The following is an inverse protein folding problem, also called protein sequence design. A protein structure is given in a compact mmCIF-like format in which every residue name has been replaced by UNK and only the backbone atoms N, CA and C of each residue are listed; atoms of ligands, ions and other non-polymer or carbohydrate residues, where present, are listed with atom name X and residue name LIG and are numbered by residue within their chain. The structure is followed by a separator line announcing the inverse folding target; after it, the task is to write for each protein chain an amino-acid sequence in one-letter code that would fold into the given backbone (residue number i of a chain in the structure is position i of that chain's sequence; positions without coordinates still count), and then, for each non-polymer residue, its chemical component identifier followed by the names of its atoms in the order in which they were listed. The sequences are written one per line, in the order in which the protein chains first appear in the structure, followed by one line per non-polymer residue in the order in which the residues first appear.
data_IF_290444892110
#
_entry.id   IF_290444892110
#
_cell.length_a   1.000
_cell.length_b   1.000
_cell.length_c   1.000
_cell.angle_alpha   90.00
_cell.angle_beta   90.00
_cell.angle_gamma   90.00
#
_symmetry.space_group_name_H-M   'P 1'
#
loop_
_entity.id
_entity.type
_entity.pdbx_description
1 polymer ?
#
# COMPACT_ATOMS: atom_id res chain seq x y z
N UNK A 1 20.24 -37.74 -4.18
CA UNK A 1 18.86 -37.65 -5.10
C UNK A 1 17.57 -37.24 -3.92
N UNK A 2 17.94 -35.87 -3.81
CA UNK A 2 16.37 -35.37 -3.83
C UNK A 2 15.47 -35.97 -2.37
N UNK A 3 15.61 -34.55 -1.54
CA UNK A 3 14.77 -34.48 -0.73
C UNK A 3 13.88 -33.13 -0.31
N UNK A 4 12.31 -33.41 -1.18
CA UNK A 4 11.76 -32.34 -1.84
C UNK A 4 10.39 -32.60 -0.58
N UNK A 5 10.91 -31.90 0.70
CA UNK A 5 9.52 -31.40 1.52
C UNK A 5 9.50 -30.30 1.64
N UNK A 6 8.30 -29.99 0.11
CA UNK A 6 7.37 -28.60 0.18
C UNK A 6 6.18 -28.88 1.09
N UNK A 7 6.50 -28.44 2.19
CA UNK A 7 5.71 -27.88 3.02
C UNK A 7 5.07 -26.70 2.64
N UNK A 8 4.25 -27.34 1.88
CA UNK A 8 3.13 -26.01 2.03
C UNK A 8 2.85 -25.12 3.00
N UNK A 9 3.59 -23.35 2.96
CA UNK A 9 2.80 -22.99 4.03
C UNK A 9 1.43 -22.49 3.83
N UNK A 10 0.36 -23.01 3.99
CA UNK A 10 -0.80 -22.92 4.32
C UNK A 10 -0.86 -22.04 5.38
N UNK A 11 -1.30 -20.23 4.65
CA UNK A 11 -1.25 -19.30 5.12
C UNK A 11 -2.89 -19.85 5.61
N UNK A 12 -3.29 -19.56 7.00
CA UNK A 12 -4.85 -19.86 7.49
C UNK A 12 -4.44 -18.29 7.49
N UNK A 13 -5.40 -18.35 6.99
CA UNK A 13 -5.97 -16.51 6.72
C UNK A 13 -7.04 -16.49 7.83
N UNK A 14 -6.77 -17.07 9.09
CA UNK A 14 -7.93 -16.23 10.19
C UNK A 14 -8.97 -15.17 9.81
N UNK A 15 -9.57 -15.28 9.05
CA UNK A 15 -11.00 -14.26 8.95
C UNK A 15 -11.46 -14.17 10.08
N UNK A 16 -11.31 -12.51 11.00
CA UNK A 16 -11.99 -12.35 12.02
C UNK A 16 -13.12 -11.60 11.29
N UNK A 17 -14.44 -12.27 11.31
CA UNK A 17 -15.95 -11.89 11.34
C UNK A 17 -15.76 -10.71 12.11
N UNK A 18 -15.51 -9.30 11.84
CA UNK A 18 -15.21 -8.12 12.23
C UNK A 18 -17.03 -8.03 11.59
N UNK A 19 -18.17 -8.06 11.86
CA UNK A 19 -19.18 -7.56 11.62
C UNK A 19 -19.51 -5.87 11.47
N UNK A 20 -19.17 -5.56 10.54
CA UNK A 20 -19.23 -4.47 9.56
C UNK A 20 -20.41 -4.00 9.66
N UNK A 21 -21.10 -3.30 10.72
CA UNK A 21 -22.39 -2.88 10.59
C UNK A 21 -22.65 -1.66 10.24
N UNK A 22 -22.22 -1.96 8.91
CA UNK A 22 -22.74 -0.67 7.37
C UNK A 22 -23.83 -0.21 8.01
N UNK A 23 -23.85 0.87 8.19
CA UNK A 23 -24.95 1.29 8.69
C UNK A 23 -25.25 2.13 7.09
N UNK A 24 -26.29 0.82 6.45
CA UNK A 24 -26.81 1.48 5.03
C UNK A 24 -27.38 3.12 5.27
N UNK A 25 -27.45 3.89 5.04
CA UNK A 25 -27.79 5.33 4.69
C UNK A 25 -28.39 4.95 2.69
N UNK A 26 -29.05 4.76 3.16
CA UNK A 26 -30.07 4.52 1.67
C UNK A 26 -30.42 6.24 1.13
N UNK A 27 -29.50 6.54 0.94
CA UNK A 27 -29.23 7.89 0.26
C UNK A 27 -30.18 7.52 -0.97
N UNK A 28 -31.31 8.04 -1.25
CA UNK A 28 -31.86 8.42 -2.59
C UNK A 28 -31.64 9.23 -3.52
N UNK A 29 -30.26 9.31 -3.94
CA UNK A 29 -29.49 10.69 -4.80
C UNK A 29 -29.66 9.80 -6.12
N UNK A 30 -31.00 9.74 -5.97
CA UNK A 30 -31.77 9.93 -7.89
C UNK A 30 -30.80 10.31 -8.71
N UNK A 31 -29.79 10.36 -8.98
CA UNK A 31 -28.90 10.97 -9.60
C UNK A 31 -27.52 10.50 -9.80
N UNK A 32 -27.23 8.88 -9.69
CA UNK A 32 -26.30 8.05 -10.38
C UNK A 32 -26.65 7.92 -12.19
N UNK A 33 -27.32 8.43 -12.64
CA UNK A 33 -28.06 8.05 -14.10
C UNK A 33 -26.67 8.93 -15.16
N UNK A 34 -26.11 9.70 -14.53
CA UNK A 34 -24.56 10.37 -14.72
C UNK A 34 -23.90 9.29 -15.14
N UNK A 35 -23.75 8.81 -14.05
CA UNK A 35 -22.40 7.95 -13.87
C UNK A 35 -22.25 6.35 -14.57
N UNK A 36 -23.79 6.33 -15.38
CA UNK A 36 -23.87 4.92 -16.16
C UNK A 36 -23.14 5.85 -17.71
N UNK A 37 -23.11 6.59 -17.90
CA UNK A 37 -22.75 7.29 -19.36
C UNK A 37 -21.11 6.56 -19.70
N UNK A 38 -21.80 5.07 -20.70
CA UNK A 38 -20.70 4.65 -21.00
C UNK A 38 -20.52 5.51 -22.22
N UNK A 39 -19.09 5.72 -22.67
CA UNK A 39 -18.91 6.34 -24.34
C UNK A 39 -18.87 4.58 -24.97
N UNK A 40 -19.38 4.70 -26.23
CA UNK A 40 -18.95 3.53 -26.84
C UNK A 40 -17.15 4.17 -27.83
N UNK A 41 -16.24 3.43 -27.44
CA UNK A 41 -15.06 3.62 -28.26
C UNK A 41 -15.15 3.00 -29.53
N UNK A 42 -14.93 4.56 -30.48
CA UNK A 42 -14.77 3.86 -31.73
C UNK A 42 -12.96 3.01 -32.15
N UNK A 43 -13.65 1.91 -32.77
CA UNK A 43 -11.73 1.29 -32.89
C UNK A 43 -11.23 1.76 -34.10
N UNK A 44 -12.05 2.56 -34.86
CA UNK A 44 -11.47 3.09 -36.24
C UNK A 44 -11.14 4.53 -35.80
N UNK A 45 -11.20 5.21 -35.26
CA UNK A 45 -10.75 6.64 -34.53
C UNK A 45 -9.79 6.42 -33.52
N UNK A 46 -8.62 6.82 -34.05
CA UNK A 46 -7.26 6.36 -33.00
C UNK A 46 -7.22 7.26 -31.45
N UNK A 47 -7.55 6.91 -30.82
CA UNK A 47 -7.62 8.07 -29.24
C UNK A 47 -6.11 8.05 -29.64
N UNK A 48 -5.84 9.81 -28.89
CA UNK A 48 -4.48 10.15 -28.78
C UNK A 48 -4.25 9.43 -27.62
N UNK A 49 -2.70 8.75 -27.39
CA UNK A 49 -2.16 8.02 -26.43
C UNK A 49 -2.01 9.02 -25.25
N UNK A 50 -2.92 8.87 -24.02
CA UNK A 50 -2.65 9.88 -22.51
C UNK A 50 -0.91 9.87 -22.55
N UNK A 51 -0.74 11.73 -21.74
CA UNK A 51 0.22 12.63 -21.95
C UNK A 51 0.86 10.86 -20.87
N UNK A 52 2.52 10.68 -21.21
CA UNK A 52 3.03 9.54 -20.90
C UNK A 52 3.77 10.75 -19.29
N UNK A 53 3.77 10.25 -17.84
CA UNK A 53 4.16 11.32 -16.69
C UNK A 53 5.60 10.63 -17.08
N UNK A 54 6.44 11.28 -17.10
CA UNK A 54 8.00 10.99 -16.65
C UNK A 54 7.97 10.50 -15.17
N UNK A 55 8.37 9.69 -14.18
CA UNK A 55 8.76 9.79 -13.40
C UNK A 55 10.38 10.19 -12.90
N UNK A 56 10.19 11.35 -13.12
CA UNK A 56 11.79 12.40 -13.20
C UNK A 56 12.50 12.51 -11.59
N UNK A 57 11.70 11.72 -10.80
CA UNK A 57 12.45 12.12 -8.77
C UNK A 57 13.41 10.12 -9.23
N UNK A 58 14.40 10.38 -8.21
CA UNK A 58 15.33 9.69 -7.74
C UNK A 58 14.53 9.59 -6.71
N UNK A 59 13.85 8.52 -6.28
CA UNK A 59 12.81 8.05 -4.92
C UNK A 59 13.85 7.22 -4.30
N UNK A 60 14.66 7.87 -3.52
CA UNK A 60 15.56 7.13 -2.53
C UNK A 60 15.87 8.01 -1.23
N UNK A 61 16.21 6.99 -0.36
CA UNK A 61 16.75 7.63 0.72
C UNK A 61 17.63 8.67 0.60
N UNK A 62 17.63 9.93 1.33
CA UNK A 62 18.73 11.08 1.15
C UNK A 62 19.06 11.39 2.66
N UNK A 63 19.83 9.93 3.12
CA UNK A 63 20.30 10.06 4.42
C UNK A 63 21.92 9.25 4.44
N UNK A 64 22.63 9.72 4.90
CA UNK A 64 24.08 8.52 4.89
C UNK A 64 24.09 8.12 6.10
N UNK A 65 24.27 6.99 6.19
CA UNK A 65 23.73 5.59 7.50
C UNK A 65 25.07 4.79 7.07
N UNK A 66 26.69 5.49 7.66
CA UNK A 66 27.56 5.01 8.01
C UNK A 66 27.88 4.66 7.00
N UNK A 67 29.39 3.62 6.83
CA UNK A 67 29.79 2.72 5.95
C UNK A 67 28.94 1.30 5.70
N UNK A 68 28.15 0.74 7.23
CA UNK A 68 27.61 0.02 7.23
C UNK A 68 26.33 -0.21 7.09
N UNK A 69 26.33 -1.05 5.49
CA UNK A 69 24.56 -1.14 5.45
C UNK A 69 23.93 -2.38 6.39
N UNK A 70 24.30 -1.93 7.70
CA UNK A 70 23.25 -2.54 8.66
C UNK A 70 22.04 -2.01 8.92
N UNK A 71 21.23 -3.60 8.77
CA UNK A 71 19.25 -2.72 9.15
C UNK A 71 19.10 -2.21 10.05
N UNK A 72 19.73 -2.38 11.19
CA UNK A 72 19.71 -1.99 12.59
C UNK A 72 20.42 -0.04 12.31
N UNK A 73 21.09 0.70 11.67
CA UNK A 73 21.64 1.87 11.81
C UNK A 73 20.31 2.21 10.96
N UNK A 74 19.56 1.96 9.90
CA UNK A 74 18.55 2.76 9.83
C UNK A 74 17.09 2.53 10.37
N UNK A 75 16.92 1.77 11.87
CA UNK A 75 16.01 2.05 13.11
C UNK A 75 16.37 3.31 13.91
N UNK A 76 17.35 3.57 14.00
CA UNK A 76 17.61 4.99 14.78
C UNK A 76 17.28 6.24 14.22
N UNK A 77 16.85 6.01 12.76
CA UNK A 77 16.36 7.18 12.06
C UNK A 77 15.15 7.24 12.36
N UNK A 78 14.44 6.78 13.17
CA UNK A 78 12.90 6.69 13.07
C UNK A 78 12.75 6.88 15.10
N UNK A 79 13.73 6.16 15.27
CA UNK A 79 13.57 6.06 16.86
C UNK A 79 15.01 6.19 17.44
N UNK A 80 14.95 7.27 18.16
CA UNK A 80 16.36 7.60 18.65
C UNK A 80 16.02 7.90 19.87
N UNK A 81 17.34 8.17 20.81
CA UNK A 81 17.18 8.04 22.24
C UNK A 81 16.35 9.13 22.61
N UNK A 82 15.23 10.38 22.21
CA UNK A 82 14.58 10.76 22.96
C UNK A 82 13.40 9.60 23.02
N UNK A 83 12.92 9.02 22.02
CA UNK A 83 11.89 8.16 21.72
C UNK A 83 11.95 6.95 22.84
N UNK A 84 13.04 6.68 22.67
CA UNK A 84 13.23 5.19 23.63
C UNK A 84 13.60 5.09 24.89
N UNK A 85 14.11 7.01 25.59
CA UNK A 85 14.02 6.95 27.00
C UNK A 85 11.91 7.44 27.19
N UNK A 86 11.67 8.10 26.19
CA UNK A 86 10.23 8.17 26.67
C UNK A 86 9.84 6.37 26.23
N UNK A 87 9.37 5.70 25.84
CA UNK A 87 8.91 4.33 25.67
C UNK A 87 9.47 3.33 27.37
N UNK A 88 10.78 3.68 27.45
CA UNK A 88 11.45 3.63 28.47
C UNK A 88 10.55 3.72 30.09
N UNK A 89 10.39 5.07 29.90
CA UNK A 89 10.17 5.61 30.93
C UNK A 89 8.46 5.79 31.60
N UNK A 90 7.75 5.92 30.55
CA UNK A 90 6.44 6.36 30.53
C UNK A 90 5.60 4.83 30.76
N UNK A 91 6.27 3.98 31.09
CA UNK A 91 5.58 2.44 31.37
C UNK A 91 4.82 2.36 32.53
#
# INVERSE_FOLDING_TARGET
MDSDSETELLIEMESSDEDISSSESESDDDSLDSARNWYRVNPTLPQPCPPKFPFIGNPGIKVSIGDSDDPLDYFSLFFDEEIFSYIVTNR
#
